data_IF_321565941698
#
_entry.id   IF_321565941698
#
_cell.length_a   1.000
_cell.length_b   1.000
_cell.length_c   1.000
_cell.angle_alpha   90.00
_cell.angle_beta   90.00
_cell.angle_gamma   90.00
#
_symmetry.space_group_name_H-M   'P 1'
#
loop_
_entity.id
_entity.type
_entity.pdbx_description
1 polymer ?
#
# COMPACT_ATOMS: atom_id res chain seq x y z
N UNK A 1 18.41 69.34 26.44
CA UNK A 1 18.80 68.80 24.55
C UNK A 1 19.49 67.24 25.01
N UNK A 2 18.12 67.04 24.29
CA UNK A 2 18.25 65.20 24.12
C UNK A 2 18.54 64.78 22.86
N UNK A 3 19.89 64.37 22.33
CA UNK A 3 19.44 63.91 20.72
C UNK A 3 19.49 62.70 20.83
N UNK A 4 18.44 61.96 20.68
CA UNK A 4 18.13 60.73 20.08
C UNK A 4 18.65 59.94 19.08
N UNK A 5 19.66 59.08 18.65
CA UNK A 5 20.90 58.64 17.92
C UNK A 5 19.70 57.25 17.81
N UNK A 6 18.83 57.18 16.84
CA UNK A 6 18.12 55.81 16.03
C UNK A 6 19.66 54.85 15.16
N UNK A 7 19.57 54.17 15.55
CA UNK A 7 20.38 52.67 15.00
C UNK A 7 18.92 52.23 14.14
N UNK A 8 19.52 52.62 12.87
CA UNK A 8 18.58 51.58 11.84
C UNK A 8 19.60 50.32 11.61
N UNK A 9 19.30 48.90 11.70
CA UNK A 9 19.98 47.98 11.79
C UNK A 9 19.06 47.80 10.24
N UNK A 10 19.97 47.88 9.16
CA UNK A 10 19.69 47.10 8.03
C UNK A 10 19.46 45.70 8.17
N UNK A 11 18.81 44.69 8.23
CA UNK A 11 18.73 43.53 7.80
C UNK A 11 19.06 43.34 6.58
N UNK A 12 19.86 43.01 5.79
CA UNK A 12 20.60 41.99 4.43
C UNK A 12 19.82 40.98 4.79
N UNK A 13 18.73 40.65 4.41
CA UNK A 13 18.73 39.26 4.00
C UNK A 13 18.89 38.84 2.46
N UNK A 14 20.62 38.22 3.00
CA UNK A 14 20.36 37.82 1.58
C UNK A 14 19.42 36.33 1.59
N UNK A 15 18.21 36.66 0.52
CA UNK A 15 17.58 35.86 0.23
C UNK A 15 18.74 35.04 -0.15
N UNK A 16 19.16 33.75 0.30
CA UNK A 16 19.44 32.61 -0.31
C UNK A 16 18.20 32.36 -0.87
N UNK A 17 17.53 31.76 -2.34
CA UNK A 17 16.99 31.28 -2.93
C UNK A 17 17.19 29.89 -2.54
N UNK A 18 16.98 29.33 -2.20
CA UNK A 18 16.60 27.94 -2.16
C UNK A 18 15.97 27.22 -3.48
N UNK A 19 16.91 27.20 -4.53
CA UNK A 19 16.34 26.42 -5.62
C UNK A 19 15.94 25.36 -5.04
N UNK A 20 14.90 25.17 -4.98
CA UNK A 20 14.09 23.51 -5.18
C UNK A 20 14.63 22.67 -6.06
N UNK A 21 15.97 22.43 -5.53
CA UNK A 21 17.01 21.36 -5.88
C UNK A 21 15.83 20.51 -6.84
N UNK A 22 15.32 20.74 -8.52
CA UNK A 22 15.22 19.28 -9.23
C UNK A 22 16.11 17.69 -8.94
N UNK A 23 15.41 16.74 -8.05
CA UNK A 23 16.08 15.97 -8.15
C UNK A 23 17.34 15.49 -9.22
N UNK A 24 17.91 16.14 -9.36
CA UNK A 24 19.08 15.50 -10.57
C UNK A 24 19.62 14.03 -10.49
N UNK A 25 18.67 13.35 -10.42
CA UNK A 25 18.43 11.63 -9.86
C UNK A 25 17.85 11.46 -11.15
N UNK A 26 18.29 10.63 -11.89
CA UNK A 26 17.82 9.97 -13.69
C UNK A 26 16.56 9.02 -13.24
N UNK A 27 15.62 9.10 -14.42
CA UNK A 27 14.63 8.11 -14.16
C UNK A 27 13.53 7.82 -12.66
N UNK A 28 13.63 9.17 -12.22
CA UNK A 28 12.76 9.23 -11.09
C UNK A 28 11.73 9.84 -11.03
N UNK A 29 10.63 9.25 -10.19
CA UNK A 29 9.03 9.65 -9.62
C UNK A 29 8.99 11.01 -8.90
N UNK A 30 8.73 12.41 -9.12
CA UNK A 30 8.66 13.25 -7.70
C UNK A 30 7.92 12.64 -6.86
N UNK A 31 8.49 12.72 -5.77
CA UNK A 31 7.29 12.33 -4.24
C UNK A 31 6.08 13.72 -4.20
N UNK A 32 6.46 14.43 -5.06
CA UNK A 32 5.20 15.79 -4.69
C UNK A 32 4.35 15.44 -5.99
N UNK A 33 3.07 16.93 -5.63
CA UNK A 33 2.27 16.95 -6.87
C UNK A 33 2.93 16.62 -8.22
N UNK A 34 4.33 16.54 -8.20
CA UNK A 34 4.34 15.97 -10.29
C UNK A 34 4.23 14.73 -10.56
N UNK A 35 4.63 14.12 -9.02
CA UNK A 35 4.94 12.73 -9.68
C UNK A 35 3.42 12.32 -9.56
N UNK A 36 1.74 12.95 -9.41
CA UNK A 36 0.76 12.49 -10.17
C UNK A 36 0.76 11.81 -11.14
N UNK A 37 -0.24 10.97 -11.32
CA UNK A 37 -0.55 10.06 -12.53
C UNK A 37 0.81 9.80 -13.20
N UNK A 38 1.98 9.49 -12.67
CA UNK A 38 3.06 8.66 -13.15
C UNK A 38 2.94 7.42 -12.41
N UNK A 39 2.94 6.25 -13.27
CA UNK A 39 2.87 5.22 -12.86
C UNK A 39 4.18 4.24 -12.84
N UNK A 40 5.05 3.01 -14.04
CA UNK A 40 5.81 2.39 -14.01
C UNK A 40 6.53 3.95 -14.49
N UNK A 41 8.60 4.06 -14.28
CA UNK A 41 8.95 5.05 -14.83
C UNK A 41 9.07 5.11 -15.94
N UNK A 42 9.09 6.04 -16.84
CA UNK A 42 9.27 6.70 -17.92
C UNK A 42 10.71 6.28 -18.81
N UNK A 43 11.10 6.09 -19.88
CA UNK A 43 12.69 6.14 -20.48
C UNK A 43 12.67 7.29 -20.99
N UNK A 44 11.91 7.95 -21.38
CA UNK A 44 12.54 9.30 -21.70
C UNK A 44 12.78 10.06 -20.86
N UNK A 45 13.82 10.30 -19.95
CA UNK A 45 14.41 11.03 -18.91
C UNK A 45 15.35 12.02 -19.54
N UNK A 46 15.41 12.91 -19.61
CA UNK A 46 16.35 14.09 -19.68
C UNK A 46 17.20 14.71 -18.56
N UNK A 47 16.91 14.32 -17.52
CA UNK A 47 18.07 14.27 -16.56
C UNK A 47 19.62 14.07 -16.65
N UNK A 48 20.46 14.35 -16.91
CA UNK A 48 21.99 14.56 -17.87
C UNK A 48 22.32 13.78 -16.10
N UNK A 49 23.27 12.44 -16.68
CA UNK A 49 24.35 12.56 -15.66
C UNK A 49 25.24 13.49 -15.17
N UNK A 50 25.80 13.78 -13.72
CA UNK A 50 26.99 14.33 -13.45
C UNK A 50 27.66 13.85 -12.02
N UNK A 51 27.44 12.95 -11.99
CA UNK A 51 28.26 12.09 -11.19
C UNK A 51 27.18 11.48 -10.05
N UNK A 52 28.08 10.72 -9.13
CA UNK A 52 26.90 10.17 -8.13
C UNK A 52 26.65 11.47 -7.18
N UNK A 53 25.33 11.17 -6.74
CA UNK A 53 24.60 12.17 -6.39
C UNK A 53 23.61 11.32 -4.81
N UNK A 54 23.19 12.22 -3.78
CA UNK A 54 22.61 11.73 -2.82
C UNK A 54 21.33 12.69 -2.53
N UNK A 55 19.52 12.35 -2.94
CA UNK A 55 18.86 12.92 -2.53
C UNK A 55 17.80 12.10 -1.50
N UNK A 56 17.66 12.67 -0.45
CA UNK A 56 16.80 12.80 0.62
C UNK A 56 15.62 13.14 0.31
N UNK A 57 14.97 12.28 0.57
CA UNK A 57 13.06 12.65 0.30
C UNK A 57 12.44 12.41 1.78
N UNK A 58 11.45 12.81 1.88
CA UNK A 58 10.32 12.16 2.69
C UNK A 58 8.71 12.41 2.11
N UNK A 59 8.13 11.65 3.32
CA UNK A 59 6.38 11.87 3.23
C UNK A 59 5.65 11.52 4.59
N UNK A 60 4.86 12.33 5.17
CA UNK A 60 4.20 12.02 5.89
C UNK A 60 2.95 12.60 6.04
N UNK A 61 2.16 11.86 6.62
CA UNK A 61 0.57 11.98 6.78
C UNK A 61 0.40 12.91 8.05
N UNK A 62 -0.55 13.28 8.33
CA UNK A 62 -1.45 13.70 9.94
C UNK A 62 -2.39 13.92 9.19
N UNK A 63 -3.81 12.65 10.33
CA UNK A 63 -4.66 12.71 10.14
C UNK A 63 -5.65 13.20 11.08
N UNK A 64 -6.94 13.46 11.31
CA UNK A 64 -8.15 13.54 12.00
C UNK A 64 -9.38 12.79 11.66
N UNK A 65 -9.37 11.56 12.78
CA UNK A 65 -10.75 11.10 12.14
C UNK A 65 -12.09 11.46 13.31
N UNK A 66 -13.55 11.38 12.71
CA UNK A 66 -14.47 11.18 13.31
C UNK A 66 -15.11 10.46 13.16
N UNK A 67 -15.31 9.48 13.31
CA UNK A 67 -16.37 8.15 12.39
C UNK A 67 -16.91 7.34 13.89
N UNK A 68 -18.01 7.04 13.56
CA UNK A 68 -18.91 6.23 14.02
C UNK A 68 -19.22 4.94 13.61
N UNK A 69 -19.26 3.68 14.29
CA UNK A 69 -19.54 2.61 13.98
C UNK A 69 -20.96 1.70 14.55
N UNK A 70 -21.60 0.68 14.24
CA UNK A 70 -22.40 -0.02 14.57
C UNK A 70 -22.23 -1.90 14.12
N UNK A 71 -22.84 -2.27 14.78
CA UNK A 71 -23.39 -3.71 14.32
C UNK A 71 -24.52 -4.42 14.95
N UNK A 72 -25.40 -5.08 14.69
CA UNK A 72 -26.42 -5.84 14.98
C UNK A 72 -25.77 -7.37 15.38
N UNK A 73 -24.59 -8.08 15.75
CA UNK A 73 -24.00 -9.13 16.06
C UNK A 73 -24.47 -9.77 17.28
N UNK A 74 -24.79 -10.60 17.53
CA UNK A 74 -25.53 -11.53 18.27
C UNK A 74 -24.21 -11.61 19.69
N UNK A 75 -24.73 -11.40 21.05
CA UNK A 75 -23.72 -11.57 21.88
C UNK A 75 -22.93 -12.71 21.76
N UNK A 76 -21.49 -13.16 21.86
CA UNK A 76 -21.15 -14.15 22.59
C UNK A 76 -19.98 -13.89 23.67
N UNK A 77 -19.63 -15.15 24.71
CA UNK A 77 -19.34 -14.44 25.60
C UNK A 77 -18.76 -16.08 26.07
N UNK A 78 -17.13 -16.20 25.10
CA UNK A 78 -16.87 -17.62 25.45
C UNK A 78 -16.74 -18.01 26.61
N UNK A 79 -16.25 -19.59 26.87
CA UNK A 79 -15.84 -20.21 28.34
C UNK A 79 -14.60 -19.41 28.32
N UNK A 80 -14.39 -18.57 30.15
CA UNK A 80 -13.66 -18.05 30.82
C UNK A 80 -13.51 -16.75 30.46
N UNK A 81 -14.18 -15.96 29.86
CA UNK A 81 -14.46 -14.49 29.53
C UNK A 81 -15.64 -13.99 30.35
N UNK A 82 -15.59 -13.06 30.58
CA UNK A 82 -16.75 -12.10 30.76
C UNK A 82 -17.53 -10.76 30.46
N UNK A 83 -16.80 -11.02 29.32
CA UNK A 83 -16.92 -9.69 28.45
C UNK A 83 -17.69 -10.50 27.07
N UNK A 84 -18.72 -9.82 26.69
CA UNK A 84 -19.19 -10.08 25.01
C UNK A 84 -18.48 -9.51 24.25
N UNK A 85 -17.65 -10.39 23.11
CA UNK A 85 -16.69 -10.16 22.10
C UNK A 85 -16.90 -9.53 21.19
N UNK A 86 -18.14 -9.03 20.64
CA UNK A 86 -18.74 -8.99 19.53
C UNK A 86 -19.14 -7.16 20.30
N UNK A 87 -18.83 -6.75 21.17
CA UNK A 87 -18.95 -5.34 21.09
C UNK A 87 -18.29 -4.56 20.65
N UNK A 88 -18.38 -3.65 19.83
CA UNK A 88 -17.47 -2.43 18.95
C UNK A 88 -16.80 -1.96 19.98
N UNK A 89 -15.66 -1.52 19.97
CA UNK A 89 -14.69 -0.73 20.45
C UNK A 89 -15.31 0.96 20.55
N UNK A 90 -15.06 1.19 22.03
CA UNK A 90 -15.91 3.01 21.46
C UNK A 90 -14.39 3.35 20.51
N UNK A 91 -14.90 3.89 19.55
CA UNK A 91 -13.99 4.84 18.98
C UNK A 91 -14.23 6.39 19.33
N UNK A 92 -13.17 7.31 19.25
CA UNK A 92 -12.97 8.54 19.77
C UNK A 92 -12.24 9.26 18.79
N UNK A 93 -13.14 10.40 18.19
CA UNK A 93 -12.36 11.48 17.45
C UNK A 93 -11.14 12.04 17.85
N UNK A 94 -9.99 11.43 17.00
CA UNK A 94 -8.85 11.83 17.39
C UNK A 94 -7.81 12.02 16.23
N UNK A 95 -6.46 12.49 16.31
CA UNK A 95 -5.33 13.05 15.95
C UNK A 95 -4.72 11.86 15.65
N UNK A 96 -4.12 11.61 14.13
CA UNK A 96 -3.41 10.51 14.26
C UNK A 96 -1.73 10.63 13.14
N UNK A 97 -0.76 9.70 13.03
CA UNK A 97 0.14 9.91 12.23
C UNK A 97 0.12 8.65 11.78
N UNK A 98 -0.73 8.63 10.33
CA UNK A 98 -0.81 6.96 9.99
C UNK A 98 0.65 6.69 8.73
N UNK A 99 1.43 7.62 8.71
CA UNK A 99 2.21 7.24 7.76
C UNK A 99 3.49 8.10 7.92
N UNK A 100 5.13 7.82 7.62
CA UNK A 100 5.94 8.71 7.99
C UNK A 100 7.34 7.62 7.35
N UNK A 101 7.43 8.37 6.00
CA UNK A 101 8.22 7.61 5.36
C UNK A 101 9.54 8.40 5.36
N UNK A 102 10.90 7.82 5.42
CA UNK A 102 12.14 8.90 4.31
C UNK A 102 12.63 7.65 3.71
N UNK A 103 12.66 8.63 2.51
CA UNK A 103 12.79 7.66 1.20
C UNK A 103 14.71 8.39 0.11
N UNK A 104 15.82 7.79 0.28
CA UNK A 104 17.19 8.01 0.09
C UNK A 104 17.44 7.23 -1.12
N UNK A 105 17.42 7.98 -1.92
CA UNK A 105 17.70 7.94 -3.38
C UNK A 105 18.80 8.03 -3.97
N UNK A 106 20.04 6.99 -4.19
CA UNK A 106 21.45 7.50 -5.10
C UNK A 106 21.57 6.99 -6.69
N UNK A 107 21.92 8.17 -7.27
CA UNK A 107 22.57 8.35 -8.28
C UNK A 107 23.94 7.72 -8.47
N UNK A 108 24.02 5.95 -8.86
CA UNK A 108 25.04 5.41 -8.70
C UNK A 108 26.34 5.94 -10.14
N UNK A 109 25.31 5.83 -11.03
CA UNK A 109 26.15 5.39 -12.48
C UNK A 109 25.29 6.36 -13.55
N UNK A 110 25.64 6.46 -14.29
CA UNK A 110 24.86 6.97 -15.62
C UNK A 110 23.24 6.05 -15.69
N UNK A 111 22.23 6.21 -15.41
CA UNK A 111 21.35 5.06 -15.72
C UNK A 111 21.47 4.08 -14.55
N UNK A 112 21.90 3.88 -13.65
CA UNK A 112 22.19 3.48 -12.58
C UNK A 112 22.05 3.89 -11.11
N UNK A 113 20.46 3.94 -10.63
CA UNK A 113 20.24 4.60 -9.20
C UNK A 113 19.85 3.19 -7.61
N UNK A 114 20.19 3.53 -7.06
CA UNK A 114 19.24 2.77 -5.33
C UNK A 114 18.55 2.95 -5.20
N UNK A 115 17.33 3.20 -4.18
CA UNK A 115 16.29 3.39 -3.46
C UNK A 115 16.26 2.48 -2.25
N UNK A 116 16.41 3.25 -1.01
CA UNK A 116 15.97 2.87 0.05
C UNK A 116 15.06 3.99 1.29
N UNK A 117 13.51 2.40 1.07
CA UNK A 117 12.58 3.55 1.80
C UNK A 117 12.47 3.19 3.21
N UNK A 118 12.07 4.13 4.42
CA UNK A 118 12.06 3.35 5.67
C UNK A 118 10.99 4.13 5.90
N UNK A 119 10.19 4.21 6.86
CA UNK A 119 9.10 3.89 7.40
C UNK A 119 8.71 3.94 8.86
N UNK A 120 7.57 4.36 9.61
CA UNK A 120 7.19 4.05 10.94
C UNK A 120 5.57 4.83 10.72
N UNK A 121 4.67 4.16 11.14
CA UNK A 121 3.25 4.50 11.57
C UNK A 121 3.19 4.36 13.75
N UNK A 122 2.23 5.64 13.94
CA UNK A 122 2.20 6.04 15.34
C UNK A 122 1.40 4.77 16.07
N UNK A 123 0.76 3.70 14.76
CA UNK A 123 -0.07 3.00 15.54
C UNK A 123 0.36 1.34 14.96
N UNK A 124 1.37 1.66 14.42
CA UNK A 124 1.39 -0.07 13.32
C UNK A 124 3.19 -0.18 13.98
N UNK A 125 4.11 0.96 13.62
CA UNK A 125 5.71 0.85 13.76
C UNK A 125 6.10 1.67 14.61
N UNK A 126 6.26 1.76 15.66
CA UNK A 126 7.08 2.58 16.55
C UNK A 126 8.39 2.47 15.96
N UNK A 127 8.73 2.27 16.22
CA UNK A 127 10.80 1.88 15.45
C UNK A 127 10.39 1.99 13.99
N UNK A 128 11.13 2.46 13.31
CA UNK A 128 11.83 2.75 11.86
C UNK A 128 11.66 0.89 11.02
N UNK A 129 11.40 0.91 10.42
CA UNK A 129 11.64 -0.43 9.74
C UNK A 129 11.68 -0.33 7.67
N UNK A 130 12.71 -1.07 7.40
CA UNK A 130 13.28 -1.25 6.25
C UNK A 130 12.14 -1.49 5.26
N UNK A 131 11.28 -0.51 4.75
CA UNK A 131 9.91 -0.69 3.48
C UNK A 131 10.42 -1.80 2.25
N UNK A 132 11.33 -1.25 1.47
CA UNK A 132 11.99 -1.21 0.91
C UNK A 132 13.42 -1.02 0.18
N UNK A 133 14.30 -1.80 -0.77
CA UNK A 133 15.89 -1.46 -0.92
C UNK A 133 15.83 -1.70 -2.50
N UNK A 134 16.01 -1.18 -3.06
CA UNK A 134 16.65 -1.81 -4.51
C UNK A 134 17.18 -1.22 -5.34
N UNK A 135 18.22 -1.34 -6.39
CA UNK A 135 18.74 -1.08 -7.61
C UNK A 135 18.07 -1.23 -9.02
N UNK A 136 17.77 0.54 -9.19
CA UNK A 136 17.42 -0.02 -10.91
C UNK A 136 18.17 0.42 -11.92
N UNK A 137 18.21 -0.30 -12.91
CA UNK A 137 19.15 0.20 -14.22
C UNK A 137 18.05 0.41 -15.61
N UNK A 138 18.63 1.39 -15.75
CA UNK A 138 17.70 1.83 -17.10
C UNK A 138 18.89 2.18 -17.94
N UNK A 139 20.11 2.10 -17.82
CA UNK A 139 21.26 1.83 -18.49
C UNK A 139 22.17 0.80 -18.03
N UNK A 140 23.04 0.19 -18.28
CA UNK A 140 24.05 -0.77 -18.16
C UNK A 140 25.65 -0.08 -18.77
N UNK A 141 25.63 1.15 -18.48
CA UNK A 141 26.92 1.60 -18.90
C UNK A 141 28.21 0.77 -18.72
N UNK A 142 28.45 -0.08 -17.47
CA UNK A 142 29.46 -1.28 -17.41
C UNK A 142 29.90 -2.38 -18.52
N UNK A 143 28.67 -2.39 -19.36
CA UNK A 143 29.16 -3.57 -20.19
C UNK A 143 29.83 -3.44 -21.26
N UNK A 144 29.36 -1.47 -22.08
CA UNK A 144 30.24 -1.05 -23.04
C UNK A 144 29.74 -1.99 -24.15
N UNK A 145 28.68 -2.25 -24.42
CA UNK A 145 28.10 -3.11 -25.70
C UNK A 145 26.92 -1.86 -26.35
N UNK A 146 27.15 -1.68 -27.70
CA UNK A 146 25.65 -0.97 -28.35
C UNK A 146 24.65 -1.50 -28.47
N UNK A 147 24.84 -2.84 -29.16
CA UNK A 147 23.38 -3.65 -28.93
C UNK A 147 22.64 -3.46 -26.94
N UNK A 148 23.44 -3.79 -26.35
CA UNK A 148 22.50 -3.47 -24.80
C UNK A 148 22.23 -2.47 -24.67
N UNK A 149 22.78 -1.28 -24.86
CA UNK A 149 22.57 0.18 -24.90
C UNK A 149 21.80 0.36 -25.96
N UNK A 150 21.15 -0.02 -26.99
CA UNK A 150 20.19 0.00 -27.60
C UNK A 150 18.64 -0.84 -26.99
N UNK A 151 18.70 -1.84 -26.34
CA UNK A 151 17.91 -2.76 -25.45
C UNK A 151 17.28 -1.96 -24.83
N UNK A 152 18.57 -1.18 -23.62
CA UNK A 152 18.06 -0.71 -22.62
C UNK A 152 17.83 0.41 -22.89
N UNK A 153 17.28 1.22 -23.97
CA UNK A 153 16.45 2.58 -24.17
C UNK A 153 15.00 1.87 -23.73
N UNK A 154 14.66 0.92 -24.15
CA UNK A 154 13.20 0.40 -23.67
C UNK A 154 13.29 -0.47 -22.67
N UNK A 155 14.27 -0.94 -21.71
CA UNK A 155 14.31 -1.37 -20.85
C UNK A 155 14.99 -1.23 -19.40
N UNK A 156 14.22 -1.54 -18.41
CA UNK A 156 14.52 -1.22 -16.92
C UNK A 156 14.02 -2.44 -15.81
N UNK A 157 15.40 -2.51 -15.40
CA UNK A 157 15.64 -3.86 -14.83
C UNK A 157 15.31 -3.24 -13.27
N UNK A 158 14.61 -3.29 -12.15
CA UNK A 158 14.82 -3.75 -10.30
C UNK A 158 14.93 -5.02 -9.86
N UNK A 159 16.27 -5.09 -8.99
CA UNK A 159 16.67 -5.92 -8.42
C UNK A 159 16.63 -5.56 -6.71
N UNK A 160 16.25 -6.42 -6.11
CA UNK A 160 16.00 -6.11 -4.54
C UNK A 160 14.44 -6.51 -4.23
N UNK A 161 14.64 -5.62 -2.68
CA UNK A 161 13.52 -5.98 -2.27
C UNK A 161 12.55 -4.61 -2.89
N UNK A 162 11.69 -5.15 -3.89
CA UNK A 162 10.33 -4.05 -4.34
C UNK A 162 9.56 -3.88 -4.01
N UNK A 163 8.46 -3.30 -4.09
CA UNK A 163 6.77 -3.27 -4.34
C UNK A 163 6.50 -4.53 -5.21
N UNK A 164 5.72 -4.82 -5.01
CA UNK A 164 5.22 -6.17 -6.13
C UNK A 164 4.38 -5.00 -6.95
N UNK A 165 4.82 -4.98 -8.49
CA UNK A 165 4.16 -4.81 -9.51
C UNK A 165 2.86 -5.64 -9.60
N UNK A 166 2.14 -5.85 -8.75
CA UNK A 166 0.23 -5.75 -9.51
C UNK A 166 -0.66 -5.04 -9.18
N UNK A 167 -0.98 -5.19 -10.38
CA UNK A 167 -2.44 -3.68 -10.45
C UNK A 167 -1.65 -1.95 -10.54
N UNK A 168 -2.47 -1.67 -10.70
CA UNK A 168 -2.15 -0.33 -10.35
C UNK A 168 -2.30 1.03 -9.29
N UNK A 169 -3.23 0.26 -8.25
CA UNK A 169 -3.68 1.46 -7.28
C UNK A 169 -2.46 1.22 -6.63
N UNK A 170 -1.53 0.07 -6.77
CA UNK A 170 -0.21 0.53 -5.28
C UNK A 170 0.44 2.05 -5.48
N UNK A 171 0.00 2.60 -7.41
CA UNK A 171 0.94 3.79 -7.32
C UNK A 171 0.06 4.81 -6.65
N UNK A 172 -1.00 4.52 -6.53
CA UNK A 172 -1.82 5.92 -5.49
C UNK A 172 -2.25 4.92 -4.10
N UNK A 173 -1.50 4.34 -3.87
CA UNK A 173 -1.75 3.55 -1.95
C UNK A 173 -1.15 4.85 -1.36
N UNK A 174 -1.56 4.76 -0.01
CA UNK A 174 -1.57 5.72 0.84
C UNK A 174 -0.35 5.82 1.76
N UNK A 175 0.51 4.90 1.51
CA UNK A 175 1.90 4.53 2.34
C UNK A 175 3.16 4.80 1.38
N UNK A 176 4.80 4.72 1.61
CA UNK A 176 5.69 4.55 0.30
C UNK A 176 5.77 5.80 -0.91
N UNK A 177 5.47 6.92 -0.12
CA UNK A 177 5.40 8.29 -0.60
C UNK A 177 4.29 8.63 -1.63
N UNK A 178 3.32 7.60 -1.67
CA UNK A 178 2.20 7.64 -2.50
C UNK A 178 0.68 8.54 -2.12
N UNK A 179 0.82 8.83 -0.60
CA UNK A 179 -0.46 9.59 -0.17
C UNK A 179 -0.74 10.49 -0.85
N UNK A 180 0.26 11.36 -1.21
CA UNK A 180 0.25 12.54 -1.84
C UNK A 180 -1.17 12.39 -3.52
N UNK A 181 -0.69 11.44 -3.73
CA UNK A 181 -1.15 10.83 -4.95
C UNK A 181 -2.89 10.61 -5.04
N UNK A 182 -3.10 9.95 -3.65
CA UNK A 182 -4.35 9.36 -3.87
C UNK A 182 -5.16 10.56 -2.97
N UNK A 183 -6.48 10.67 -4.42
CA UNK A 183 -7.66 11.55 -3.69
C UNK A 183 -8.49 11.62 -2.88
N UNK A 184 -8.50 10.03 -1.83
CA UNK A 184 -8.58 9.54 -1.08
C UNK A 184 -8.21 9.33 0.20
N UNK A 185 -8.53 9.20 1.28
CA UNK A 185 -7.71 9.20 2.57
C UNK A 185 -7.67 7.66 2.83
N UNK A 186 -8.28 6.45 2.39
CA UNK A 186 -7.62 5.07 2.48
C UNK A 186 -7.70 4.26 1.44
N UNK A 187 -7.07 3.55 1.33
CA UNK A 187 -6.84 2.86 -0.07
C UNK A 187 -7.99 1.55 -0.20
N UNK A 188 -8.09 0.56 -0.61
CA UNK A 188 -9.47 -0.11 -1.43
C UNK A 188 -9.32 -1.20 0.28
N UNK A 189 -11.04 -1.24 -0.14
CA UNK A 189 -11.03 -3.02 0.77
C UNK A 189 -10.43 -4.09 0.83
N UNK A 190 -9.65 -4.45 -0.17
CA UNK A 190 -8.98 -5.69 0.07
C UNK A 190 -7.56 -5.14 -1.14
N UNK A 191 -6.87 -5.17 -0.20
CA UNK A 191 -5.38 -3.59 -0.39
C UNK A 191 -4.34 -5.15 -1.05
N UNK A 192 -4.23 -4.93 -2.00
CA UNK A 192 -3.19 -5.58 -2.98
C UNK A 192 -1.82 -4.85 -2.62
N UNK A 193 -0.79 -5.10 -1.59
CA UNK A 193 0.43 -4.73 -1.13
C UNK A 193 1.38 -5.40 -0.88
N UNK A 194 2.28 -5.86 -1.05
CA UNK A 194 3.40 -6.27 -0.57
C UNK A 194 4.71 -5.79 -1.41
N UNK A 195 6.00 -5.56 -0.51
CA UNK A 195 7.19 -5.98 -0.68
C UNK A 195 7.72 -7.00 -0.59
N UNK A 196 8.77 -7.46 -1.75
CA UNK A 196 9.05 -8.55 -1.77
C UNK A 196 10.88 -8.96 -2.49
N UNK A 197 11.26 -9.84 -1.88
CA UNK A 197 12.72 -9.51 -2.85
C UNK A 197 12.98 -10.23 -3.67
N UNK A 198 13.48 -9.92 -5.31
CA UNK A 198 13.86 -10.56 -6.25
C UNK A 198 13.98 -9.00 -7.47
N UNK A 199 13.38 -9.75 -8.71
CA UNK A 199 13.48 -9.13 -9.87
C UNK A 199 12.63 -8.74 -10.39
N UNK A 200 13.06 -7.45 -11.09
CA UNK A 200 11.47 -6.95 -12.01
C UNK A 200 11.90 -6.60 -13.36
N UNK A 201 11.36 -6.92 -14.85
CA UNK A 201 12.01 -6.29 -15.88
C UNK A 201 10.52 -5.94 -16.60
N UNK A 202 11.20 -4.22 -17.12
CA UNK A 202 10.38 -3.78 -17.39
C UNK A 202 10.50 -3.56 -18.90
N UNK A 203 9.42 -3.59 -20.06
CA UNK A 203 9.65 -2.81 -21.30
C UNK A 203 8.64 -2.02 -21.69
N UNK A 204 9.49 -0.88 -22.12
CA UNK A 204 8.09 0.39 -22.77
C UNK A 204 8.70 0.12 -24.26
N UNK A 205 7.76 0.29 -24.78
CA UNK A 205 7.35 0.74 -25.97
C UNK A 205 6.85 2.24 -26.85
N UNK A 206 7.80 2.98 -27.25
CA UNK A 206 6.93 4.77 -27.77
C UNK A 206 5.59 4.58 -27.93
N UNK A 207 5.39 3.45 -28.57
CA UNK A 207 3.95 3.70 -29.11
C UNK A 207 2.85 3.60 -28.19
N UNK A 208 3.10 3.55 -26.52
CA UNK A 208 2.53 3.60 -25.38
C UNK A 208 2.69 1.84 -25.04
N UNK A 209 2.93 1.00 -25.63
CA UNK A 209 2.64 -0.25 -25.36
C UNK A 209 3.71 -0.84 -24.31
N UNK A 210 3.40 -1.47 -23.41
CA UNK A 210 4.46 -2.14 -21.97
C UNK A 210 3.94 -3.34 -21.75
N UNK A 211 5.46 -3.94 -21.07
CA UNK A 211 5.37 -5.10 -20.45
C UNK A 211 5.92 -5.27 -19.46
N UNK A 212 5.72 -6.22 -17.87
CA UNK A 212 6.66 -6.08 -17.17
C UNK A 212 6.50 -7.34 -16.61
N UNK A 213 7.73 -8.21 -16.29
CA UNK A 213 7.62 -9.68 -15.28
C UNK A 213 8.56 -9.71 -14.86
N UNK A 214 8.29 -10.34 -13.38
CA UNK A 214 9.14 -10.83 -12.60
C UNK A 214 8.76 -11.87 -11.44
N UNK A 215 10.02 -11.98 -10.85
CA UNK A 215 10.52 -13.38 -9.86
C UNK A 215 11.09 -12.78 -8.98
N UNK A 216 9.93 -13.16 -7.41
CA UNK A 216 10.01 -13.00 -6.39
C UNK A 216 10.07 -14.08 -5.22
N UNK A 217 10.55 -14.07 -3.83
CA UNK A 217 10.24 -15.29 -3.15
C UNK A 217 9.00 -15.24 -2.42
N UNK A 218 8.12 -14.33 -3.16
CA UNK A 218 6.71 -14.65 -2.33
C UNK A 218 6.43 -14.38 -0.89
N UNK A 219 7.16 -13.88 -0.08
CA UNK A 219 7.71 -13.67 1.34
C UNK A 219 8.96 -13.21 1.62
N UNK A 220 9.13 -12.23 2.51
CA UNK A 220 10.46 -11.79 3.32
C UNK A 220 11.45 -12.77 4.09
N UNK A 221 10.72 -13.81 4.32
CA UNK A 221 11.78 -14.77 4.96
C UNK A 221 11.84 -16.06 4.29
N UNK A 222 11.95 -16.24 3.21
CA UNK A 222 12.21 -17.28 2.30
C UNK A 222 13.35 -18.74 2.52
N UNK A 223 14.19 -18.24 2.88
CA UNK A 223 15.57 -18.96 3.00
C UNK A 223 15.19 -20.14 4.28
N UNK A 224 14.26 -19.58 5.40
CA UNK A 224 14.07 -20.55 6.63
C UNK A 224 12.47 -21.45 6.31
N UNK A 225 12.84 -22.75 6.07
CA UNK A 225 11.52 -23.33 6.71
C UNK A 225 10.89 -23.12 7.96
N UNK A 226 9.86 -22.18 8.09
CA UNK A 226 9.38 -22.43 9.09
C UNK A 226 7.92 -22.98 9.37
N UNK A 227 8.01 -24.26 10.18
CA UNK A 227 7.30 -24.72 10.91
C UNK A 227 7.87 -24.35 12.37
N UNK A 228 6.60 -24.11 13.07
CA UNK A 228 6.57 -23.70 14.53
C UNK A 228 6.17 -24.98 15.03
N UNK A 229 6.95 -25.42 15.58
CA UNK A 229 6.37 -26.74 16.64
C UNK A 229 6.36 -25.73 17.95
N UNK A 230 5.39 -26.10 18.55
CA UNK A 230 4.87 -25.52 19.91
C UNK A 230 5.67 -26.86 21.39
N UNK A 231 6.70 -26.58 21.41
CA UNK A 231 6.79 -27.58 22.45
C UNK A 231 6.84 -27.26 23.59
N UNK A 232 5.99 -27.75 24.31
CA UNK A 232 5.57 -27.52 26.15
C UNK A 232 6.44 -28.18 26.44
N UNK A 233 7.50 -27.84 27.40
CA UNK A 233 8.65 -28.51 28.17
C UNK A 233 8.27 -27.54 29.67
N UNK A 234 7.41 -28.33 30.61
CA UNK A 234 7.34 -27.83 31.50
C UNK A 234 6.44 -26.18 31.87
N UNK A 235 6.74 -25.05 32.54
CA UNK A 235 6.71 -24.09 32.50
C UNK A 235 6.82 -22.99 31.15
N UNK A 236 8.00 -23.50 30.10
CA UNK A 236 8.14 -22.77 29.32
C UNK A 236 8.02 -23.11 27.87
N UNK A 237 7.32 -22.37 26.91
CA UNK A 237 7.07 -22.79 25.71
C UNK A 237 8.10 -22.04 24.71
N UNK A 238 8.98 -22.87 24.40
CA UNK A 238 10.00 -22.66 23.00
C UNK A 238 9.34 -22.69 21.75
N UNK A 239 9.70 -22.60 20.86
CA UNK A 239 9.05 -21.54 19.30
C UNK A 239 10.46 -22.51 18.64
N UNK A 240 10.56 -23.98 17.86
CA UNK A 240 11.35 -24.11 16.94
C UNK A 240 11.00 -23.76 15.86
N UNK A 241 12.25 -24.13 15.03
CA UNK A 241 11.61 -24.99 13.37
C UNK A 241 11.96 -26.24 13.20
N UNK A 242 11.19 -26.74 12.73
CA UNK A 242 11.02 -27.57 11.83
C UNK A 242 10.90 -27.58 10.08
N UNK A 243 11.79 -28.43 9.80
CA UNK A 243 11.56 -28.81 8.11
C UNK A 243 10.85 -29.39 7.37
N UNK A 244 9.95 -30.37 8.20
CA UNK A 244 9.32 -31.04 7.53
C UNK A 244 7.63 -30.80 8.80
N UNK A 245 6.60 -30.39 7.69
CA UNK A 245 5.29 -30.45 8.27
C UNK A 245 4.71 -31.74 9.26
N UNK A 246 4.78 -31.87 10.53
CA UNK A 246 4.82 -33.45 11.50
C UNK A 246 2.79 -33.57 10.89
N UNK A 247 2.11 -32.84 10.44
CA UNK A 247 0.83 -33.19 10.07
C UNK A 247 0.89 -34.05 8.51
N UNK A 248 1.73 -33.59 7.87
CA UNK A 248 1.39 -34.30 6.16
C UNK A 248 3.10 -35.16 6.14
N UNK A 249 3.81 -34.96 7.49
CA UNK A 249 5.25 -35.51 6.66
C UNK A 249 6.23 -35.32 5.42
N UNK A 250 5.43 -33.96 5.02
CA UNK A 250 6.48 -33.28 3.53
C UNK A 250 7.61 -32.36 4.33
N UNK A 251 8.47 -32.18 3.34
CA UNK A 251 9.22 -30.74 3.85
C UNK A 251 8.64 -30.07 3.01
N UNK A 252 8.39 -28.75 3.56
CA UNK A 252 7.70 -27.67 3.27
C UNK A 252 8.35 -26.99 2.32
N UNK A 253 7.76 -26.75 0.81
CA UNK A 253 8.71 -26.56 -0.15
C UNK A 253 8.30 -25.00 -0.48
N UNK A 254 9.09 -24.21 -0.76
CA UNK A 254 8.62 -22.69 -1.07
C UNK A 254 8.97 -22.66 -2.42
N UNK A 255 7.83 -22.47 -3.38
CA UNK A 255 8.27 -21.74 -4.58
C UNK A 255 7.70 -20.19 -4.75
N UNK A 256 8.81 -19.81 -5.67
CA UNK A 256 9.18 -18.06 -5.96
C UNK A 256 7.38 -18.18 -6.51
N UNK A 257 7.36 -16.68 -6.16
CA UNK A 257 6.15 -16.25 -6.92
C UNK A 257 6.73 -15.26 -8.04
N UNK A 258 5.75 -15.54 -8.92
CA UNK A 258 5.77 -14.49 -10.53
C UNK A 258 5.09 -13.63 -10.65
N UNK A 259 5.37 -12.46 -11.30
CA UNK A 259 4.27 -11.50 -11.37
C UNK A 259 4.68 -10.83 -12.83
N UNK A 260 3.14 -10.34 -13.32
CA UNK A 260 3.72 -10.03 -15.16
C UNK A 260 2.29 -8.76 -14.98
N UNK A 261 2.39 -8.00 -15.81
CA UNK A 261 1.31 -6.88 -16.53
C UNK A 261 2.18 -7.10 -17.59
N UNK A 262 0.87 -6.62 -18.36
CA UNK A 262 0.57 -5.97 -19.85
C UNK A 262 0.18 -5.08 -19.56
N UNK A 263 0.37 -4.09 -21.10
CA UNK A 263 -0.49 -2.31 -20.55
C UNK A 263 -0.05 -1.44 -22.10
N UNK A 264 -0.74 -0.90 -21.94
CA UNK A 264 -0.98 0.40 -22.81
C UNK A 264 -1.42 1.55 -22.08
N UNK A 265 -0.17 2.30 -21.72
CA UNK A 265 -0.42 3.88 -21.81
C UNK A 265 -0.15 5.03 -22.23
N UNK A 266 -1.21 5.85 -23.09
CA UNK A 266 -0.76 6.66 -24.13
C UNK A 266 -1.66 8.51 -23.45
N UNK A 267 -0.66 9.46 -23.97
CA UNK A 267 -1.04 10.40 -23.89
C UNK A 267 -1.76 10.81 -25.70
N UNK A 268 -3.33 10.22 -25.84
CA UNK A 268 -3.51 10.30 -27.29
C UNK A 268 -3.85 11.77 -27.76
N UNK A 269 -4.06 12.48 -27.18
CA UNK A 269 -4.13 14.30 -27.45
C UNK A 269 -3.81 14.85 -26.47
N UNK A 270 -3.64 16.05 -26.55
CA UNK A 270 -2.99 17.23 -25.50
C UNK A 270 -3.97 16.85 -24.45
N UNK A 271 -5.44 16.78 -24.23
CA UNK A 271 -6.13 16.66 -23.77
C UNK A 271 -6.91 15.41 -22.92
N UNK A 272 -6.49 14.40 -24.08
CA UNK A 272 -7.11 12.97 -23.28
C UNK A 272 -6.01 12.09 -23.00
N UNK A 273 -5.56 11.34 -22.42
CA UNK A 273 -5.24 9.93 -21.66
C UNK A 273 -5.77 9.04 -21.67
N UNK A 274 -4.81 7.51 -21.78
CA UNK A 274 -5.95 6.37 -21.70
C UNK A 274 -4.76 5.39 -21.17
N UNK A 275 -4.74 4.90 -20.31
CA UNK A 275 -4.54 3.66 -19.53
C UNK A 275 -4.83 2.47 -19.51
N UNK A 276 -4.98 1.19 -20.00
CA UNK A 276 -5.21 -0.08 -19.74
C UNK A 276 -4.56 -0.84 -19.22
N UNK A 277 -4.26 -1.66 -17.98
CA UNK A 277 -3.96 -2.67 -17.84
C UNK A 277 -3.95 -3.78 -17.19
N UNK A 278 -3.57 -5.38 -17.66
CA UNK A 278 -3.81 -6.50 -17.15
C UNK A 278 -2.63 -7.17 -16.66
N UNK A 279 -2.85 -7.50 -15.27
CA UNK A 279 -1.64 -8.01 -14.10
C UNK A 279 -2.21 -9.24 -13.72
N UNK A 280 -1.24 -10.48 -13.52
CA UNK A 280 -1.40 -11.80 -12.66
C UNK A 280 0.11 -11.74 -11.77
N UNK A 281 -0.32 -12.09 -10.20
CA UNK A 281 0.31 -12.96 -9.67
C UNK A 281 0.29 -13.87 -8.99
N UNK A 282 1.34 -14.79 -8.97
CA UNK A 282 0.87 -16.16 -8.55
C UNK A 282 1.80 -16.64 -7.94
N UNK A 283 1.87 -17.73 -6.81
CA UNK A 283 2.87 -18.90 -5.94
C UNK A 283 1.50 -19.84 -5.34
N UNK A 284 2.02 -21.32 -5.75
CA UNK A 284 1.63 -22.59 -5.79
C UNK A 284 1.74 -22.69 -3.81
N UNK A 285 3.04 -22.16 -3.45
CA UNK A 285 3.30 -22.63 -2.38
C UNK A 285 4.19 -21.52 -0.97
N UNK A 286 3.65 -20.75 -0.15
CA UNK A 286 4.47 -20.21 0.70
C UNK A 286 3.89 -20.30 2.00
N UNK A 287 4.64 -19.74 2.82
CA UNK A 287 4.22 -20.25 4.58
C UNK A 287 3.26 -18.74 4.92
N UNK A 288 3.98 -17.68 4.90
CA UNK A 288 3.77 -16.44 4.82
C UNK A 288 3.36 -15.54 3.73
N UNK A 289 2.66 -15.44 2.57
CA UNK A 289 2.82 -14.84 1.63
C UNK A 289 2.06 -13.59 2.20
N UNK A 290 1.97 -11.86 1.73
CA UNK A 290 1.95 -10.69 2.56
C UNK A 290 0.79 -9.86 1.18
N UNK A 291 0.70 -10.41 -0.02
CA UNK A 291 0.00 -9.75 -0.91
C UNK A 291 -0.98 -8.97 -0.53
N UNK A 292 -2.16 -9.73 -0.31
CA UNK A 292 -3.44 -9.45 0.68
C UNK A 292 -3.55 -8.99 2.05
N UNK A 293 -2.50 -9.25 2.68
CA UNK A 293 -2.42 -9.04 4.19
C UNK A 293 -1.81 -7.42 4.34
N UNK A 294 -1.08 -7.08 3.46
CA UNK A 294 -1.00 -5.69 2.94
C UNK A 294 0.42 -5.40 4.19
N UNK A 295 1.13 -4.23 4.13
CA UNK A 295 1.22 -3.87 5.17
C UNK A 295 0.49 -2.81 5.89
N UNK A 296 0.26 -2.93 6.99
CA UNK A 296 -1.03 -1.82 7.76
C UNK A 296 -0.47 -0.74 7.71
N UNK A 297 1.04 -0.06 7.47
CA UNK A 297 1.32 1.46 7.70
C UNK A 297 -0.09 2.10 6.41
N UNK A 298 0.34 3.28 6.60
CA UNK A 298 -1.20 3.83 5.43
C UNK A 298 -2.61 4.11 5.68
N UNK A 299 -2.97 2.79 7.00
CA UNK A 299 -4.18 2.52 7.92
C UNK A 299 -4.85 4.25 8.14
N UNK A 300 -5.83 4.94 7.47
CA UNK A 300 -6.63 5.67 7.83
C UNK A 300 -7.55 5.66 8.25
N UNK A 301 -8.57 4.61 8.90
CA UNK A 301 -9.79 4.41 9.55
C UNK A 301 -9.21 3.73 10.79
N UNK A 302 -8.70 4.00 11.84
CA UNK A 302 -7.93 3.73 12.81
C UNK A 302 -8.74 2.89 13.86
N UNK A 303 -9.09 2.02 14.22
CA UNK A 303 -10.03 0.56 14.93
C UNK A 303 -11.21 0.57 15.05
N UNK A 304 -11.78 0.98 13.67
CA UNK A 304 -12.94 0.78 13.20
C UNK A 304 -13.16 -1.26 13.28
N UNK A 305 -14.38 -1.33 13.44
CA UNK A 305 -15.13 -2.62 14.22
C UNK A 305 -14.08 -3.64 14.73
N UNK A 306 -13.29 -3.05 15.58
CA UNK A 306 -12.82 -3.56 16.45
C UNK A 306 -13.37 -3.98 17.50
N UNK A 307 -13.24 -5.49 18.34
CA UNK A 307 -13.96 -5.99 19.21
C UNK A 307 -13.40 -5.15 20.41
N UNK A 308 -14.34 -4.81 21.97
CA UNK A 308 -13.75 -4.31 23.08
C UNK A 308 -12.91 -4.79 23.90
N UNK A 309 -13.34 -6.50 23.41
CA UNK A 309 -13.02 -7.28 24.29
C UNK A 309 -11.41 -8.03 24.23
N UNK A 310 -10.71 -7.03 25.15
CA UNK A 310 -8.89 -7.06 25.01
C UNK A 310 -8.99 -8.93 25.96
N UNK A 311 -8.39 -9.09 25.02
CA UNK A 311 -7.80 -10.56 25.51
C UNK A 311 -6.14 -10.88 25.45
N UNK A 312 -5.74 -10.20 26.95
CA UNK A 312 -4.47 -11.00 27.65
C UNK A 312 -5.20 -12.29 28.28
N UNK A 313 -5.12 -13.41 27.53
CA UNK A 313 -5.90 -14.25 28.92
C UNK A 313 -4.25 -15.35 28.56
N UNK A 314 -3.79 -14.84 29.47
CA UNK A 314 -2.50 -15.78 30.00
C UNK A 314 -3.19 -16.95 31.21
N UNK A 315 -3.87 -18.40 30.58
CA UNK A 315 -4.33 -19.08 31.14
C UNK A 315 -4.05 -20.66 30.94
N UNK A 316 -3.44 -21.31 31.32
CA UNK A 316 -2.03 -22.48 31.19
C UNK A 316 -2.98 -23.73 30.42
N UNK A 317 -4.13 -23.33 29.87
CA UNK A 317 -5.23 -24.89 29.63
C UNK A 317 -6.04 -24.09 28.76
N UNK A 318 -6.72 -23.23 28.32
CA UNK A 318 -7.44 -22.96 27.28
C UNK A 318 -7.57 -21.70 26.43
N UNK A 319 -6.69 -21.31 25.56
CA UNK A 319 -6.29 -20.47 25.04
C UNK A 319 -7.19 -20.18 23.92
N UNK A 320 -8.51 -19.50 23.59
CA UNK A 320 -8.97 -19.14 22.65
C UNK A 320 -8.33 -17.58 22.73
N UNK A 321 -7.42 -17.36 21.83
CA UNK A 321 -6.92 -16.02 21.81
C UNK A 321 -8.16 -15.07 21.06
N UNK A 322 -8.83 -14.18 21.31
CA UNK A 322 -9.24 -12.76 21.00
C UNK A 322 -8.16 -11.99 20.79
N UNK A 323 -7.43 -12.39 19.89
CA UNK A 323 -6.33 -11.58 19.76
C UNK A 323 -6.97 -10.29 19.56
N UNK A 324 -6.88 -9.27 20.45
CA UNK A 324 -6.79 -7.65 19.75
C UNK A 324 -5.54 -7.45 19.54
N UNK A 325 -4.79 -7.55 18.00
CA UNK A 325 -3.62 -6.92 17.97
C UNK A 325 -3.87 -5.60 17.96
N UNK A 326 -3.17 -4.76 18.70
CA UNK A 326 -3.04 -3.24 18.23
C UNK A 326 -2.56 -2.86 16.84
N UNK A 327 -3.10 -3.69 15.65
CA UNK A 327 -3.06 -2.98 14.94
C UNK A 327 -4.29 -2.54 13.78
N UNK A 328 -4.22 -1.52 13.41
CA UNK A 328 -5.52 -0.42 13.03
C UNK A 328 -5.75 -0.72 11.89
N UNK A 329 -6.79 -1.63 12.13
CA UNK A 329 -7.83 -2.12 10.92
C UNK A 329 -8.32 -1.12 10.73
N UNK A 330 -8.39 -0.89 9.52
CA UNK A 330 -9.17 0.29 8.14
C UNK A 330 -9.70 -0.20 7.72
N UNK A 331 -11.08 -1.34 8.35
CA UNK A 331 -12.04 -1.52 7.79
C UNK A 331 -11.71 -2.17 6.74
N UNK A 332 -10.00 -2.76 6.13
CA UNK A 332 -9.83 -3.39 5.21
C UNK A 332 -10.42 -5.27 5.70
N UNK A 333 -10.72 -5.82 4.22
CA UNK A 333 -10.68 -7.21 4.09
C UNK A 333 -9.87 -8.20 3.83
N UNK A 334 -9.25 -8.64 4.67
CA UNK A 334 -7.95 -10.16 4.10
C UNK A 334 -8.65 -11.11 3.65
N UNK A 335 -8.68 -11.60 2.72
CA UNK A 335 -8.54 -12.54 2.13
C UNK A 335 -7.99 -13.91 2.79
N UNK A 336 -7.00 -13.73 3.66
CA UNK A 336 -5.89 -14.55 4.34
C UNK A 336 -5.16 -15.87 3.38
N UNK A 337 -5.02 -15.40 2.06
CA UNK A 337 -4.34 -16.07 1.53
C UNK A 337 -3.02 -15.89 1.38
N UNK A 338 -2.56 -16.70 2.45
CA UNK A 338 -1.00 -16.86 2.69
C UNK A 338 -0.05 -18.23 2.34
N UNK A 339 -0.57 -19.11 1.92
CA UNK A 339 0.14 -20.41 1.18
C UNK A 339 0.04 -20.22 -0.24
N UNK A 340 -1.08 -19.87 -1.01
CA UNK A 340 -1.67 -19.92 -2.82
C UNK A 340 -2.32 -19.54 -2.85
N UNK A 341 -1.63 -18.24 -3.53
CA UNK A 341 -2.27 -17.08 -4.12
C UNK A 341 -2.11 -17.03 -6.03
N UNK A 342 -3.34 -16.88 -6.57
CA UNK A 342 -3.23 -16.82 -7.89
C UNK A 342 -4.61 -15.73 -8.38
N UNK A 343 -3.69 -14.76 -8.55
CA UNK A 343 -4.81 -13.28 -8.59
C UNK A 343 -4.47 -12.75 -10.16
N UNK A 344 -5.61 -12.03 -10.49
CA UNK A 344 -5.49 -11.61 -11.85
C UNK A 344 -6.29 -10.25 -11.67
N UNK A 345 -6.04 -9.19 -12.43
CA UNK A 345 -6.29 -7.84 -12.11
C UNK A 345 -6.10 -6.98 -13.70
N UNK A 346 -7.46 -6.55 -13.62
CA UNK A 346 -7.69 -5.17 -15.04
C UNK A 346 -7.80 -4.06 -14.14
N UNK A 347 -7.60 -3.14 -14.96
CA UNK A 347 -7.24 -1.57 -14.34
C UNK A 347 -7.32 -0.21 -15.51
N UNK A 348 -8.27 -0.05 -15.53
CA UNK A 348 -8.52 1.65 -16.35
C UNK A 348 -8.43 2.69 -16.00
N UNK A 349 -7.38 3.50 -16.49
CA UNK A 349 -7.37 4.93 -15.77
C UNK A 349 -7.33 5.79 -17.27
N UNK A 350 -8.55 7.00 -17.30
CA UNK A 350 -8.84 7.34 -18.39
C UNK A 350 -8.62 9.11 -17.79
N UNK A 351 -8.11 10.21 -18.74
CA UNK A 351 -8.16 11.35 -18.03
C UNK A 351 -8.72 12.51 -19.42
N UNK A 352 -9.53 13.23 -18.92
CA UNK A 352 -10.07 14.20 -20.51
C UNK A 352 -9.97 15.46 -19.49
N UNK A 353 -8.90 16.34 -19.79
CA UNK A 353 -8.49 17.36 -18.94
C UNK A 353 -8.30 17.46 -17.56
N UNK A 354 -9.25 17.65 -16.49
CA UNK A 354 -9.21 17.96 -15.55
C UNK A 354 -10.15 16.51 -14.56
N UNK A 355 -10.79 15.47 -15.39
CA UNK A 355 -12.26 14.64 -15.60
C UNK A 355 -10.91 13.30 -15.24
N UNK A 356 -10.99 12.44 -14.60
CA UNK A 356 -9.91 11.39 -14.39
C UNK A 356 -10.65 10.13 -13.80
N UNK A 357 -10.84 9.14 -14.64
CA UNK A 357 -11.28 7.84 -14.02
C UNK A 357 -10.60 6.76 -13.73
N UNK A 358 -10.26 6.29 -12.87
CA UNK A 358 -9.95 4.86 -12.48
C UNK A 358 -10.86 3.81 -11.49
N UNK A 359 -10.33 2.80 -12.85
CA UNK A 359 -11.55 1.61 -12.07
C UNK A 359 -10.68 0.15 -12.22
N UNK A 360 -11.01 -0.63 -11.32
CA UNK A 360 -10.27 -1.72 -10.97
C UNK A 360 -11.64 -2.89 -10.69
N UNK A 361 -10.91 -3.93 -11.52
CA UNK A 361 -11.25 -5.57 -11.05
C UNK A 361 -10.40 -6.68 -11.18
N UNK A 362 -10.74 -7.16 -9.84
CA UNK A 362 -10.13 -7.96 -9.65
C UNK A 362 -10.52 -9.29 -9.24
N UNK A 363 -9.54 -10.50 -9.61
CA UNK A 363 -10.12 -12.12 -9.08
C UNK A 363 -8.96 -13.08 -8.68
N UNK A 364 -9.22 -13.18 -7.08
CA UNK A 364 -7.71 -13.63 -6.44
C UNK A 364 -8.46 -15.24 -6.09
N UNK A 365 -7.35 -16.24 -5.97
CA UNK A 365 -7.74 -17.47 -5.79
C UNK A 365 -6.88 -18.02 -4.76
N UNK A 366 -7.15 -18.10 -3.26
CA UNK A 366 -6.20 -18.92 -2.30
C UNK A 366 -6.51 -19.39 -1.37
N UNK A 367 -6.18 -20.09 -0.39
CA UNK A 367 -6.27 -20.72 0.93
C UNK A 367 -4.98 -20.59 1.48
N UNK A 368 -5.23 -20.28 3.03
CA UNK A 368 -4.21 -20.40 4.34
C UNK A 368 -3.47 -21.42 4.38
N UNK A 369 -2.60 -22.04 5.01
CA UNK A 369 -1.43 -22.74 5.15
C UNK A 369 -2.54 -24.14 6.21
N UNK A 370 -3.61 -24.03 6.53
CA UNK A 370 -4.36 -24.73 7.25
C UNK A 370 -5.43 -25.12 6.20
N UNK A 371 -5.78 -24.42 5.42
CA UNK A 371 -7.25 -24.75 4.10
C UNK A 371 -6.99 -26.02 3.17
N UNK A 372 -7.46 -26.45 2.80
CA UNK A 372 -7.39 -27.71 1.66
C UNK A 372 -7.95 -27.07 0.52
N UNK A 373 -8.85 -26.19 0.50
CA UNK A 373 -10.01 -25.87 -0.85
C UNK A 373 -9.47 -24.23 -0.91
N UNK A 374 -9.09 -24.15 -1.87
CA UNK A 374 -9.24 -22.60 -2.30
C UNK A 374 -10.34 -21.81 -2.03
N UNK A 375 -10.32 -20.42 -1.67
CA UNK A 375 -11.43 -19.93 -1.72
C UNK A 375 -11.47 -18.49 -2.85
N UNK A 376 -12.26 -17.89 -3.22
CA UNK A 376 -12.32 -16.86 -4.19
C UNK A 376 -12.74 -15.67 -3.68
N UNK A 377 -11.94 -14.70 -4.07
CA UNK A 377 -12.36 -13.00 -3.62
C UNK A 377 -12.49 -12.77 -5.19
N UNK A 378 -12.98 -11.20 -4.99
CA UNK A 378 -13.51 -10.52 -5.80
C UNK A 378 -13.50 -9.34 -5.46
N UNK A 379 -13.05 -8.18 -6.32
CA UNK A 379 -12.96 -6.82 -5.94
C UNK A 379 -13.36 -6.41 -7.03
N UNK A 380 -14.24 -5.20 -7.38
CA UNK A 380 -14.13 -3.86 -8.15
C UNK A 380 -14.52 -2.78 -7.43
N UNK A 381 -13.88 -1.93 -8.00
CA UNK A 381 -13.56 -0.49 -7.26
C UNK A 381 -13.50 0.71 -9.13
N UNK A 382 -14.61 1.67 -8.55
CA UNK A 382 -14.49 3.05 -9.50
C UNK A 382 -14.54 4.42 -8.81
N UNK A 383 -13.22 5.33 -9.12
CA UNK A 383 -12.65 6.01 -9.00
C UNK A 383 -13.20 7.00 -9.51
N UNK A 384 -13.80 7.99 -9.49
CA UNK A 384 -14.33 9.27 -10.23
C UNK A 384 -13.87 10.71 -9.66
N UNK A 385 -12.50 11.26 -10.32
CA UNK A 385 -11.76 12.59 -9.89
C UNK A 385 -12.59 13.39 -10.72
N UNK A 386 -12.54 15.30 -10.40
CA UNK A 386 -12.75 16.15 -11.45
C UNK A 386 -11.35 17.17 -10.03
N UNK A 387 -10.63 17.33 -11.24
CA UNK A 387 -9.38 18.76 -10.78
C UNK A 387 -9.42 20.16 -11.61
N UNK A 388 -9.36 20.91 -10.79
CA UNK A 388 -9.83 22.03 -11.29
C UNK A 388 -8.99 23.14 -10.44
N UNK A 389 -8.38 24.48 -11.33
CA UNK A 389 -8.39 25.08 -12.11
C UNK A 389 -7.41 23.96 -13.04
N UNK A 390 -8.10 23.78 -14.51
CA UNK A 390 -7.36 22.63 -15.53
C UNK A 390 -5.73 22.79 -15.68
N UNK A 391 -5.26 24.26 -15.75
CA UNK A 391 -4.05 24.79 -15.49
C UNK A 391 -3.36 24.33 -14.56
N UNK A 392 -3.99 24.26 -13.48
CA UNK A 392 -3.30 24.03 -12.25
C UNK A 392 -3.42 22.69 -11.25
N UNK A 393 -4.70 22.34 -11.64
CA UNK A 393 -4.74 20.74 -11.48
C UNK A 393 -5.19 20.58 -9.67
N UNK A 394 -4.85 21.82 -8.82
CA UNK A 394 -4.72 22.04 -7.39
C UNK A 394 -5.90 21.58 -6.35
N UNK A 395 -7.32 21.46 -7.18
CA UNK A 395 -8.02 21.48 -6.18
C UNK A 395 -8.72 20.05 -7.20
N UNK A 396 -9.46 19.39 -6.24
CA UNK A 396 -10.42 18.59 -6.70
C UNK A 396 -11.43 17.81 -5.74
N UNK A 397 -12.48 17.17 -6.44
CA UNK A 397 -13.80 16.38 -5.82
C UNK A 397 -13.51 15.07 -6.49
N UNK A 398 -14.02 13.98 -5.05
CA UNK A 398 -13.82 12.95 -5.90
C UNK A 398 -15.22 11.84 -5.30
N UNK A 399 -15.36 10.89 -5.96
CA UNK A 399 -16.32 10.00 -5.83
C UNK A 399 -15.20 8.70 -5.93
N UNK A 400 -15.44 7.95 -4.72
CA UNK A 400 -14.98 5.87 -4.78
C UNK A 400 -16.26 4.95 -4.55
N UNK A 401 -16.84 4.53 -5.49
CA UNK A 401 -17.36 2.93 -5.24
C UNK A 401 -16.27 2.00 -4.75
N UNK A 402 -16.44 0.74 -3.85
CA UNK A 402 -15.24 -0.40 -3.94
C UNK A 402 -15.94 -1.35 -3.14
N UNK A 403 -16.53 -2.44 -3.76
CA UNK A 403 -17.09 -3.91 -3.24
C UNK A 403 -16.26 -4.89 -3.25
N UNK A 404 -16.24 -5.74 -1.92
CA UNK A 404 -15.32 -7.22 -1.82
C UNK A 404 -16.37 -8.28 -1.63
N UNK A 405 -16.17 -8.83 -2.88
CA UNK A 405 -17.08 -10.44 -2.18
C UNK A 405 -15.70 -11.84 -2.09
N UNK A 406 -16.15 -12.24 -0.23
CA UNK A 406 -15.28 -13.39 -0.80
C UNK A 406 -15.72 -14.23 0.60
N UNK A 407 -15.75 -15.92 0.37
CA UNK A 407 -15.72 -16.64 1.29
C UNK A 407 -14.74 -16.42 2.39
N UNK A 408 -15.39 -16.04 3.98
CA UNK A 408 -14.19 -16.33 5.02
C UNK A 408 -14.60 -17.67 5.60
N UNK A 409 -12.62 -18.01 5.97
CA UNK A 409 -12.83 -18.52 6.74
C UNK A 409 -13.47 -19.31 7.78
N UNK A 410 -14.03 -20.34 8.36
CA UNK A 410 -15.08 -20.92 9.22
C UNK A 410 -16.05 -19.77 9.08
N UNK A 411 -17.01 -18.87 8.12
CA UNK A 411 -18.04 -18.49 7.40
C UNK A 411 -18.99 -19.14 7.18
N UNK A 412 -19.89 -18.69 6.61
CA UNK A 412 -21.43 -19.45 6.52
C UNK A 412 -21.23 -20.15 5.35
N UNK A 413 -22.12 -20.97 4.37
CA UNK A 413 -21.96 -21.22 3.04
C UNK A 413 -21.91 -20.16 1.95
N UNK A 414 -22.26 -18.90 2.16
CA UNK A 414 -22.64 -17.71 1.23
C UNK A 414 -21.64 -16.78 1.75
N UNK A 415 -20.81 -16.28 0.37
CA UNK A 415 -19.51 -15.40 0.47
C UNK A 415 -19.92 -14.13 1.05
N UNK A 416 -19.00 -13.70 2.17
CA UNK A 416 -19.99 -12.26 2.87
C UNK A 416 -19.48 -10.82 1.53
N UNK A 417 -19.85 -9.77 1.59
CA UNK A 417 -19.78 -8.72 1.14
C UNK A 417 -19.35 -6.99 1.46
N UNK A 418 -18.56 -6.76 1.15
CA UNK A 418 -18.19 -5.61 1.59
C UNK A 418 -18.39 -4.39 0.30
N UNK A 419 -19.33 -3.47 1.26
CA UNK A 419 -19.16 -2.14 0.30
C UNK A 419 -18.78 -1.20 0.48
N UNK A 420 -17.96 0.12 -0.01
CA UNK A 420 -17.36 1.32 0.45
C UNK A 420 -17.53 2.26 -0.63
N UNK A 421 -17.98 3.43 0.41
CA UNK A 421 -18.43 4.81 -0.55
C UNK A 421 -17.57 6.01 -0.26
N UNK A 422 -17.00 6.57 -0.35
CA UNK A 422 -15.97 7.84 -0.02
C UNK A 422 -16.10 8.79 -1.19
N UNK A 423 -16.55 10.05 -0.52
CA UNK A 423 -16.69 11.50 -1.15
C UNK A 423 -15.65 12.43 -0.17
N UNK A 424 -14.39 13.18 -1.41
CA UNK A 424 -13.26 13.76 -1.06
C UNK A 424 -13.44 14.84 -1.75
N UNK A 425 -12.64 16.09 -1.33
CA UNK A 425 -12.43 17.43 -1.72
C UNK A 425 -10.84 17.60 -1.13
N UNK A 426 -10.06 17.97 -1.87
CA UNK A 426 -8.78 18.39 -1.25
C UNK A 426 -8.04 19.37 -2.37
N UNK A 427 -7.18 19.84 -1.66
CA UNK A 427 -6.34 20.74 -2.47
C UNK A 427 -4.57 20.79 -1.84
N UNK A 428 -3.71 21.21 -3.09
CA UNK A 428 -2.43 21.53 -2.93
C UNK A 428 -2.26 22.50 -2.65
N UNK A 429 -1.90 22.86 -1.50
CA UNK A 429 -1.28 24.48 -1.04
C UNK A 429 -0.36 24.86 -1.64
N UNK A 430 0.97 23.78 -1.96
CA UNK A 430 1.81 24.01 -2.46
C UNK A 430 2.11 22.72 -3.23
N UNK A 431 3.21 22.27 -4.44
CA UNK A 431 3.21 21.30 -4.89
C UNK A 431 4.37 20.06 -3.91
N UNK A 432 3.82 20.45 -2.92
CA UNK A 432 4.80 19.07 -2.10
C UNK A 432 3.89 19.24 -0.43
N UNK A 433 2.88 20.02 -0.36
CA UNK A 433 1.60 20.19 0.97
C UNK A 433 0.05 20.15 0.33
N UNK A 434 -0.51 19.00 0.66
CA UNK A 434 -1.73 18.65 0.74
C UNK A 434 -2.62 18.43 1.45
N UNK A 435 -3.57 19.05 1.38
CA UNK A 435 -4.81 18.52 2.33
C UNK A 435 -6.12 18.31 1.63
N UNK A 436 -7.21 17.34 2.90
CA UNK A 436 -8.02 17.08 1.93
C UNK A 436 -8.95 16.57 3.36
N UNK A 437 -10.31 16.46 3.09
CA UNK A 437 -11.35 15.92 3.67
C UNK A 437 -12.34 14.70 3.11
N UNK A 438 -12.50 13.99 3.53
CA UNK A 438 -13.20 12.57 3.28
C UNK A 438 -14.23 12.34 4.05
N UNK A 439 -15.69 12.05 3.64
CA UNK A 439 -16.61 11.68 3.93
C UNK A 439 -16.57 10.10 3.43
N UNK A 440 -16.71 9.18 4.32
CA UNK A 440 -16.55 7.63 4.31
C UNK A 440 -17.80 7.02 4.65
N UNK A 441 -18.67 6.09 4.52
CA UNK A 441 -19.58 5.15 4.48
C UNK A 441 -19.77 3.36 4.30
N UNK A 442 -19.25 2.24 5.30
CA UNK A 442 -18.68 0.91 4.63
C UNK A 442 -19.61 0.38 5.40
N UNK A 443 -20.26 -0.85 4.76
CA UNK A 443 -21.21 -1.77 5.28
C UNK A 443 -20.96 -3.13 5.08
N UNK A 444 -20.94 -3.73 6.10
CA UNK A 444 -20.72 -5.42 6.00
C UNK A 444 -22.30 -6.01 5.84
N UNK A 445 -21.94 -7.44 5.02
CA UNK A 445 -23.09 -8.11 4.65
C UNK A 445 -22.99 -9.23 4.39
N UNK A 446 -23.78 -10.41 5.05
CA UNK A 446 -23.39 -12.35 4.84
C UNK A 446 -23.01 -12.36 5.91
N UNK A 447 -22.68 -11.78 6.74
CA UNK A 447 -21.81 -12.23 7.78
C UNK A 447 -22.75 -13.32 8.57
N UNK A 448 -21.92 -14.09 9.46
CA UNK A 448 -23.16 -14.84 10.45
C UNK A 448 -23.57 -14.45 11.75
N UNK A 449 -24.38 -14.04 12.22
CA UNK A 449 -25.43 -13.56 13.56
C UNK A 449 -24.27 -13.69 14.47
N UNK A 450 -23.48 -14.29 14.81
CA UNK A 450 -22.30 -13.98 15.75
C UNK A 450 -21.22 -14.28 15.14
N UNK A 451 -20.87 -13.57 14.35
CA UNK A 451 -19.62 -12.31 14.12
C UNK A 451 -19.73 -11.13 14.06
N UNK A 452 -18.85 -10.52 14.95
CA UNK A 452 -18.65 -8.94 14.87
C UNK A 452 -19.08 -8.28 14.13
N UNK A 453 -18.68 -8.27 12.59
CA UNK A 453 -18.97 -7.46 11.19
C UNK A 453 -20.93 -7.76 10.80
N UNK A 454 -21.25 -8.32 11.92
CA UNK A 454 -22.62 -8.99 11.16
C UNK A 454 -23.50 -7.83 11.43
N UNK A 455 -23.87 -7.17 10.14
CA UNK A 455 -24.70 -5.57 10.22
C UNK A 455 -24.12 -4.56 10.15
N UNK A 456 -22.58 -4.93 10.43
CA UNK A 456 -21.65 -4.01 11.10
C UNK A 456 -21.72 -3.04 9.77
N UNK A 457 -21.24 -1.68 10.06
CA UNK A 457 -21.39 -0.50 9.52
C UNK A 457 -20.60 0.73 10.50
N UNK A 458 -19.40 1.27 9.25
CA UNK A 458 -19.02 2.59 10.05
C UNK A 458 -19.07 3.75 8.59
N UNK A 459 -18.87 5.15 9.68
CA UNK A 459 -19.56 6.23 8.51
C UNK A 459 -18.64 7.35 9.46
N UNK A 460 -18.30 8.53 8.34
CA UNK A 460 -18.17 9.87 9.20
C UNK A 460 -16.76 10.44 8.01
N UNK A 461 -16.21 11.30 9.06
CA UNK A 461 -15.69 12.35 8.64
C UNK A 461 -14.14 12.08 8.82
N UNK A 462 -12.59 11.91 7.95
CA UNK A 462 -11.76 11.84 8.03
C UNK A 462 -11.32 13.56 7.31
N UNK A 463 -9.94 13.92 8.11
CA UNK A 463 -9.62 14.86 7.59
C UNK A 463 -7.87 14.87 7.31
N UNK A 464 -6.88 14.64 6.63
CA UNK A 464 -5.60 14.95 6.07
C UNK A 464 -5.17 15.63 5.63
N UNK A 465 -3.89 15.93 6.13
CA UNK A 465 -2.63 16.17 5.92
C UNK A 465 -1.58 15.61 5.51
N UNK A 466 -1.00 15.77 3.39
CA UNK A 466 0.02 14.86 3.22
C UNK A 466 1.27 16.05 2.78
N UNK A 467 2.22 15.60 3.35
CA UNK A 467 3.57 16.38 3.27
C UNK A 467 4.64 15.13 2.64
N UNK A 468 4.97 16.04 1.03
CA UNK A 468 5.96 15.20 0.67
C UNK A 468 7.04 15.63 -0.25
N UNK A 469 8.49 15.21 -0.21
CA UNK A 469 9.60 16.14 -0.55
C UNK A 469 10.62 15.22 -1.16
#
# INVERSE_FOLDING_TARGET
>A
MLVSKSITAILLCTGVTAIAQETGIQFYRPNNQQGLNIFETLKNDTVGYRGLKVNIGGNFDLAFQALNEENTAKPVTPPGFTSNINTLLPIVHGFQLPAANMVINVQLADGVRMNLTLYLSSRHHLNTWVKGGYIQFDKLPFLHSHVVDNIMKSVTINIGQNDVDYGDQHYRRTDGGNTIYNPFVENYIMDEFATEIGAQIYYHNPSGFFLMGGITDGQLDATVNKSTTTVLQGSTISTGYNAIDSATNKLNKYEPAFVGKIGFDKQVSNDFRMRLTGSFYTINSAQDNTLFFGDRTGSHYFNVMESQAISKITSTANVIAVQNDYYPWSGRLNPEFSEEVHAVMGNLFLKYKGLEFFGTAENAKGRAIKEKVNRKATQYAADIIYRFPQNKQNFWVAFRYNTVKLPINGGGPNPVTVNRQAASVGWFLTKNIMVKAEYVNQEYKDYLPYNILNGGKFHGICLEASIAF
#
